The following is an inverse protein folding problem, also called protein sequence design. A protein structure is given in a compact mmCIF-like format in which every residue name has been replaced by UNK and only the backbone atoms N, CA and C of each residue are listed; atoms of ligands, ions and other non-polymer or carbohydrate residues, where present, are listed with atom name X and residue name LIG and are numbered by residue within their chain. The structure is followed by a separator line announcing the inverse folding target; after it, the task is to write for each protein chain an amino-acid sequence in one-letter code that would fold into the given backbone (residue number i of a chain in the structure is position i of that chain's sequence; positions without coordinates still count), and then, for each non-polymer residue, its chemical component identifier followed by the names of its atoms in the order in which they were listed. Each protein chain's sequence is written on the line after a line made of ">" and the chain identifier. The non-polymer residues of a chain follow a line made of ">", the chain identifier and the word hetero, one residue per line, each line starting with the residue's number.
data_IF_473457395685
#
_entry.id   IF_473457395685
#
_cell.length_a   1.000
_cell.length_b   1.000
_cell.length_c   1.000
_cell.angle_alpha   90.00
_cell.angle_beta   90.00
_cell.angle_gamma   90.00
#
_symmetry.space_group_name_H-M   'P 1'
#
loop_
_entity.id
_entity.type
_entity.pdbx_description
1 polymer ?
#
# COMPACT_ATOMS: atom_id res chain seq x y z
N UNK A 1 9.79 -25.01 23.45
CA UNK A 1 9.79 -23.73 22.03
C UNK A 1 8.40 -23.62 21.46
N UNK A 2 8.18 -25.02 21.36
CA UNK A 2 6.14 -24.22 20.35
C UNK A 2 5.11 -23.65 21.28
N UNK A 3 5.35 -23.60 23.06
CA UNK A 3 4.61 -23.19 23.60
C UNK A 3 4.98 -21.67 24.02
N UNK A 4 6.45 -21.15 23.11
CA UNK A 4 7.01 -19.65 23.58
C UNK A 4 6.79 -19.02 22.92
N UNK A 5 6.56 -19.46 21.63
CA UNK A 5 5.75 -18.87 20.46
C UNK A 5 4.31 -18.46 19.97
N UNK A 6 3.43 -19.40 20.85
CA UNK A 6 1.88 -19.34 20.93
C UNK A 6 2.21 -18.18 22.32
N UNK A 7 2.86 -18.07 23.42
CA UNK A 7 2.87 -17.23 24.33
C UNK A 7 2.75 -16.05 23.31
N UNK A 8 4.17 -15.39 22.73
CA UNK A 8 3.92 -14.72 22.29
C UNK A 8 3.03 -14.11 21.40
N UNK A 9 2.04 -15.14 20.92
CA UNK A 9 1.11 -14.75 20.08
C UNK A 9 0.03 -14.42 21.13
N UNK A 10 -0.08 -14.68 22.20
CA UNK A 10 -0.84 -14.43 23.23
C UNK A 10 -0.60 -13.20 24.71
N UNK A 11 1.01 -12.44 24.05
CA UNK A 11 1.45 -11.91 25.40
C UNK A 11 1.49 -10.25 24.77
N UNK A 12 1.30 -9.64 25.45
CA UNK A 12 1.21 -8.19 25.22
C UNK A 12 2.61 -7.47 25.54
N UNK A 13 3.87 -7.50 24.20
CA UNK A 13 5.30 -6.46 24.20
C UNK A 13 4.59 -4.90 24.13
N UNK A 14 5.14 -4.29 25.14
CA UNK A 14 4.77 -2.60 25.20
C UNK A 14 5.61 -2.44 24.20
N UNK A 15 5.11 -1.72 23.04
CA UNK A 15 6.16 -0.57 22.11
C UNK A 15 5.21 0.81 22.68
N UNK A 16 6.79 1.22 22.71
CA UNK A 16 6.21 2.90 23.34
C UNK A 16 5.89 3.95 22.54
N UNK A 17 6.13 3.99 21.54
CA UNK A 17 6.22 5.03 20.14
C UNK A 17 6.02 4.24 18.86
N UNK A 18 4.37 4.40 19.11
CA UNK A 18 4.25 4.11 17.31
C UNK A 18 3.75 5.46 16.69
N UNK A 19 3.89 5.30 15.30
CA UNK A 19 3.12 6.57 14.56
C UNK A 19 1.70 5.44 14.09
N UNK A 20 1.04 5.81 14.42
CA UNK A 20 -0.32 5.11 13.98
C UNK A 20 -0.54 6.27 13.01
N UNK A 21 -1.00 5.51 11.64
CA UNK A 21 -1.65 6.10 10.73
C UNK A 21 -3.22 6.48 10.84
N UNK A 22 -3.33 7.76 10.78
CA UNK A 22 -4.87 8.21 10.67
C UNK A 22 -5.31 8.22 9.05
N UNK A 23 -4.61 8.08 8.41
CA UNK A 23 -5.16 7.44 6.79
C UNK A 23 -3.92 8.18 5.82
N UNK A 24 -4.49 7.86 4.56
CA UNK A 24 -3.67 8.70 3.19
C UNK A 24 -3.12 9.90 3.53
N UNK A 25 -3.52 10.75 4.93
CA UNK A 25 -2.39 11.93 4.86
C UNK A 25 -1.29 11.68 5.47
N UNK A 26 -0.69 11.14 5.71
CA UNK A 26 0.93 10.62 6.32
C UNK A 26 1.50 10.41 4.89
N UNK A 27 0.70 9.79 4.42
CA UNK A 27 1.59 8.98 2.48
C UNK A 27 1.54 10.51 1.70
N UNK A 28 0.60 11.18 1.24
CA UNK A 28 0.82 12.88 0.40
C UNK A 28 1.72 13.86 1.57
N UNK A 29 2.80 13.70 1.95
CA UNK A 29 3.44 15.12 2.13
C UNK A 29 3.21 16.38 0.83
N UNK A 30 2.57 16.37 0.38
CA UNK A 30 1.69 16.85 -0.17
C UNK A 30 0.54 18.36 0.45
N UNK A 31 1.67 19.26 0.95
CA UNK A 31 1.11 20.54 1.77
C UNK A 31 -0.03 21.01 1.21
N UNK A 32 -0.83 20.66 0.04
CA UNK A 32 -1.77 21.51 -0.10
C UNK A 32 -3.07 21.49 0.50
N UNK A 33 -3.69 22.76 0.73
CA UNK A 33 -4.83 22.99 1.72
C UNK A 33 -6.06 22.24 1.57
N UNK A 34 -6.45 21.80 0.37
CA UNK A 34 -7.44 20.47 -0.26
C UNK A 34 -7.10 18.87 0.06
N UNK A 35 -5.90 18.68 0.08
CA UNK A 35 -5.37 17.26 0.07
C UNK A 35 -6.27 16.65 1.59
N UNK A 36 -5.49 17.46 2.52
CA UNK A 36 -6.10 17.14 4.21
C UNK A 36 -7.96 17.49 4.23
N UNK A 37 -8.31 18.44 3.33
CA UNK A 37 -10.00 18.52 3.17
C UNK A 37 -10.55 16.93 2.44
N UNK A 38 -9.69 16.80 1.49
CA UNK A 38 -10.36 15.78 0.78
C UNK A 38 -10.34 14.37 1.54
N UNK A 39 -9.38 14.20 2.24
CA UNK A 39 -8.91 12.62 3.31
C UNK A 39 -10.48 12.64 4.30
N UNK A 40 -10.54 13.88 4.66
CA UNK A 40 -11.78 14.23 5.84
C UNK A 40 -13.22 14.44 5.08
N UNK A 41 -13.55 13.85 3.52
CA UNK A 41 -14.37 14.00 3.21
C UNK A 41 -15.40 14.94 2.50
N UNK A 42 -14.65 16.30 2.47
CA UNK A 42 -14.82 17.45 2.62
C UNK A 42 -14.97 18.04 0.82
N UNK A 43 -15.29 16.77 0.10
CA UNK A 43 -15.16 16.99 -1.09
C UNK A 43 -15.96 17.74 -1.82
N UNK A 44 -16.85 18.12 -1.36
CA UNK A 44 -18.27 19.33 -2.15
C UNK A 44 -17.03 20.97 -2.19
N UNK A 45 -17.30 20.83 -0.71
CA UNK A 45 -16.34 22.26 -0.49
C UNK A 45 -14.96 22.52 -1.12
N UNK A 46 -14.43 21.40 -1.72
CA UNK A 46 -13.00 21.33 -2.19
C UNK A 46 -12.88 21.61 -4.14
N UNK A 47 -14.24 20.93 -4.74
CA UNK A 47 -14.61 20.81 -5.97
C UNK A 47 -14.19 21.64 -6.59
N UNK A 48 -14.61 22.94 -6.16
CA UNK A 48 -14.45 23.78 -7.41
C UNK A 48 -13.19 24.64 -7.43
N UNK A 49 -12.35 24.56 -6.36
CA UNK A 49 -10.75 24.92 -6.34
C UNK A 49 -10.40 24.00 -6.78
N UNK A 50 -10.22 22.42 -6.13
CA UNK A 50 -9.60 21.53 -7.48
C UNK A 50 -9.95 21.68 -8.91
N UNK A 51 -11.01 21.77 -9.18
CA UNK A 51 -11.61 21.31 -10.35
C UNK A 51 -10.37 23.04 -11.40
N UNK A 52 -10.57 24.30 -10.63
CA UNK A 52 -10.10 25.33 -11.10
C UNK A 52 -8.34 25.48 -11.55
N UNK A 53 -8.05 24.86 -10.36
CA UNK A 53 -6.37 24.37 -10.07
C UNK A 53 -5.96 23.51 -11.32
N UNK A 54 -7.06 22.21 -11.02
CA UNK A 54 -6.73 21.13 -12.42
C UNK A 54 -6.88 21.45 -13.56
N UNK A 55 -7.56 22.50 -13.86
CA UNK A 55 -7.88 23.37 -15.29
C UNK A 55 -6.44 24.34 -15.78
N UNK A 56 -5.77 25.04 -14.78
CA UNK A 56 -4.79 25.76 -14.63
C UNK A 56 -3.27 24.74 -14.62
N UNK A 57 -3.25 23.07 -15.11
CA UNK A 57 -2.30 22.01 -15.19
C UNK A 57 -1.46 21.91 -14.10
N UNK A 58 -2.41 21.96 -13.02
CA UNK A 58 -1.88 21.70 -11.33
C UNK A 58 -1.52 20.30 -11.21
N UNK A 59 -0.41 19.62 -11.24
CA UNK A 59 -0.70 17.84 -10.99
C UNK A 59 -1.50 17.13 -10.12
N UNK A 60 -1.14 18.28 -8.91
CA UNK A 60 -1.81 17.35 -7.80
C UNK A 60 -3.32 17.49 -7.28
N UNK A 61 -3.81 18.59 -8.20
CA UNK A 61 -5.41 18.95 -7.94
C UNK A 61 -6.08 18.03 -9.48
N UNK A 62 -5.12 17.81 -10.65
CA UNK A 62 -5.85 16.87 -11.78
C UNK A 62 -5.21 15.60 -10.96
N UNK A 63 -5.04 15.06 -9.94
CA UNK A 63 -4.52 13.59 -9.71
C UNK A 63 -5.96 13.66 -8.55
N UNK A 64 -6.45 14.82 -7.79
CA UNK A 64 -6.98 14.79 -6.43
C UNK A 64 -8.68 15.13 -7.05
N UNK A 65 -8.87 15.65 -8.60
CA UNK A 65 -9.90 15.82 -9.21
C UNK A 65 -10.50 13.94 -9.47
N UNK A 66 -9.27 13.31 -10.52
CA UNK A 66 -9.40 12.60 -10.87
C UNK A 66 -9.63 11.50 -9.70
N UNK A 67 -9.03 11.59 -9.01
CA UNK A 67 -9.64 10.56 -7.29
C UNK A 67 -10.96 10.69 -7.18
N UNK A 68 -11.46 11.93 -7.42
CA UNK A 68 -12.99 12.08 -7.05
C UNK A 68 -13.82 11.77 -7.40
N UNK A 69 -13.56 11.63 -9.22
CA UNK A 69 -14.26 10.82 -10.21
C UNK A 69 -14.40 9.51 -10.19
N UNK A 70 -13.05 9.22 -9.31
CA UNK A 70 -13.09 7.39 -9.42
C UNK A 70 -13.81 7.19 -8.45
N UNK A 71 -13.88 7.46 -7.20
CA UNK A 71 -14.65 7.54 -5.86
C UNK A 71 -16.32 7.38 -6.03
N UNK A 72 -16.71 8.56 -6.96
CA UNK A 72 -17.85 8.82 -6.96
C UNK A 72 -18.83 7.54 -8.30
N UNK A 73 -17.70 6.69 -9.42
CA UNK A 73 -18.14 5.99 -10.12
C UNK A 73 -18.17 4.41 -9.24
N UNK A 74 -17.24 4.12 -8.17
CA UNK A 74 -17.27 3.02 -7.17
C UNK A 74 -18.75 3.05 -6.41
N UNK A 75 -18.81 4.60 -5.79
CA UNK A 75 -20.32 4.53 -5.20
C UNK A 75 -21.70 4.07 -6.05
N UNK A 76 -21.83 4.60 -7.30
CA UNK A 76 -22.62 4.34 -8.27
C UNK A 76 -22.84 2.70 -8.30
N UNK A 77 -21.96 1.73 -8.58
CA UNK A 77 -21.86 0.07 -8.47
C UNK A 77 -21.92 -0.52 -7.59
N UNK A 78 -22.05 0.08 -5.94
CA UNK A 78 -23.01 -0.30 -4.66
C UNK A 78 -24.12 -0.26 -4.34
N UNK A 79 -25.29 -0.79 -5.26
CA UNK A 79 -26.03 -0.99 -5.05
C UNK A 79 -27.16 -1.71 -3.94
N UNK A 80 -27.39 -0.55 -2.43
CA UNK A 80 -27.96 -1.16 -2.09
C UNK A 80 -27.32 -1.35 -0.86
N UNK A 81 -26.06 -1.99 -0.59
CA UNK A 81 -25.36 -2.14 0.85
C UNK A 81 -24.60 -1.54 1.82
N UNK A 82 -25.46 -1.01 3.34
CA UNK A 82 -25.35 0.02 4.82
C UNK A 82 -24.19 0.03 4.62
N UNK A 83 -22.82 -0.21 4.30
CA UNK A 83 -21.80 -0.35 5.06
C UNK A 83 -20.24 -0.18 3.99
N UNK A 84 -20.48 0.20 2.83
CA UNK A 84 -19.46 1.11 1.87
C UNK A 84 -19.64 2.60 1.81
N UNK A 85 -18.64 3.14 3.23
CA UNK A 85 -17.98 4.99 3.39
C UNK A 85 -19.17 5.46 3.17
N UNK A 86 -19.88 5.14 4.50
CA UNK A 86 -21.28 6.07 4.99
C UNK A 86 -20.67 7.48 4.46
N UNK A 87 -21.01 8.30 3.85
CA UNK A 87 -21.75 9.65 4.53
C UNK A 87 -21.50 10.82 3.20
N UNK A 88 -21.16 10.71 1.95
CA UNK A 88 -20.96 12.12 1.04
C UNK A 88 -21.77 11.75 -0.14
N UNK A 89 -22.31 11.17 -0.95
CA UNK A 89 -23.11 11.67 -2.39
C UNK A 89 -24.46 11.30 -2.40
N UNK A 90 -25.39 11.47 -2.97
CA UNK A 90 -26.71 11.69 -3.37
C UNK A 90 -26.62 11.55 -4.55
N UNK A 91 -27.67 9.93 -4.91
CA UNK A 91 -27.28 10.03 -6.32
C UNK A 91 -27.85 10.46 -7.64
N UNK A 92 -28.92 11.88 -7.04
CA UNK A 92 -28.81 12.79 -7.72
C UNK A 92 -27.99 13.68 -8.45
N UNK A 93 -26.79 13.73 -7.81
CA UNK A 93 -26.23 14.95 -8.74
C UNK A 93 -24.81 14.00 -9.70
N UNK A 94 -25.29 12.74 -10.22
CA UNK A 94 -24.62 12.90 -11.89
C UNK A 94 -23.12 12.87 -12.08
N UNK A 95 -22.80 11.69 -11.73
CA UNK A 95 -21.96 10.97 -12.32
C UNK A 95 -21.67 9.97 -13.56
N UNK A 96 -22.57 10.19 -14.42
CA UNK A 96 -22.99 9.33 -15.43
C UNK A 96 -21.82 9.96 -16.45
N UNK A 97 -20.85 10.35 -16.15
CA UNK A 97 -19.28 10.67 -17.26
C UNK A 97 -17.85 9.96 -15.81
N UNK A 98 -18.31 9.50 -15.09
CA UNK A 98 -17.42 9.51 -13.66
C UNK A 98 -16.27 8.55 -14.51
N UNK A 99 -16.24 7.36 -15.30
CA UNK A 99 -15.30 6.63 -15.52
C UNK A 99 -14.12 7.56 -16.63
N UNK A 100 -14.32 7.85 -17.49
CA UNK A 100 -14.25 9.08 -18.28
C UNK A 100 -13.25 10.27 -18.21
N UNK A 101 -14.08 10.17 -17.71
CA UNK A 101 -13.21 12.04 -16.62
C UNK A 101 -12.02 11.41 -15.51
N UNK A 102 -12.36 10.60 -14.80
CA UNK A 102 -11.36 10.32 -13.75
C UNK A 102 -9.82 9.77 -14.82
N UNK A 103 -9.96 8.83 -15.80
CA UNK A 103 -9.42 8.32 -16.92
C UNK A 103 -8.67 9.72 -17.66
N UNK A 104 -9.73 10.92 -18.05
CA UNK A 104 -8.76 11.83 -18.35
C UNK A 104 -7.89 12.31 -18.01
N UNK A 105 -8.37 13.11 -16.45
CA UNK A 105 -7.36 13.80 -15.16
C UNK A 105 -6.09 13.09 -14.54
N UNK A 106 -6.34 11.76 -14.69
CA UNK A 106 -5.21 10.63 -14.41
C UNK A 106 -3.79 11.31 -15.31
N UNK A 107 -4.59 11.12 -16.79
CA UNK A 107 -3.22 11.67 -18.37
C UNK A 107 -2.61 12.84 -18.28
N UNK A 108 -4.00 13.65 -17.80
CA UNK A 108 -3.11 15.24 -17.48
C UNK A 108 -2.47 15.31 -16.32
N UNK A 109 -2.47 14.42 -14.92
CA UNK A 109 -1.24 14.79 -14.46
C UNK A 109 -0.52 13.66 -14.16
N UNK A 110 -0.75 12.60 -15.27
CA UNK A 110 0.49 11.89 -15.02
C UNK A 110 1.82 12.64 -16.17
N UNK A 111 0.83 13.49 -17.23
CA UNK A 111 1.56 14.19 -18.70
C UNK A 111 2.69 15.81 -17.71
N UNK A 112 1.74 15.70 -16.81
CA UNK A 112 1.71 17.17 -15.91
C UNK A 112 3.26 16.59 -14.69
N UNK A 113 3.75 15.37 -14.64
CA UNK A 113 4.32 15.05 -13.74
C UNK A 113 4.01 14.49 -12.35
N UNK A 114 2.70 14.37 -12.18
CA UNK A 114 2.34 13.66 -10.54
C UNK A 114 2.92 12.25 -10.64
N UNK A 115 3.66 12.12 -10.01
CA UNK A 115 4.35 10.65 -9.55
C UNK A 115 3.65 9.84 -9.46
N UNK A 116 2.41 9.49 -8.64
CA UNK A 116 1.65 8.40 -8.61
C UNK A 116 0.60 8.36 -9.33
N UNK A 117 0.21 9.24 -10.18
CA UNK A 117 -1.01 8.85 -11.55
C UNK A 117 -1.03 7.90 -12.48
N UNK A 118 0.17 7.09 -12.62
CA UNK A 118 0.34 6.07 -13.28
C UNK A 118 -0.29 4.86 -12.24
N UNK A 119 0.28 5.10 -11.20
CA UNK A 119 -0.22 3.62 -10.89
C UNK A 119 -1.96 3.71 -10.59
N UNK A 120 -2.83 4.73 -10.19
CA UNK A 120 -4.27 4.98 -10.44
C UNK A 120 -4.20 4.70 -11.57
N UNK A 121 -4.21 5.14 -12.70
CA UNK A 121 -4.14 4.45 -13.96
C UNK A 121 -4.14 2.99 -14.29
N UNK A 122 -3.22 3.13 -13.69
CA UNK A 122 -3.47 1.29 -13.63
C UNK A 122 -4.26 0.35 -12.91
N UNK A 123 -4.63 0.92 -12.08
CA UNK A 123 -5.56 0.29 -10.80
C UNK A 123 -7.15 0.44 -11.06
N UNK A 124 -7.15 1.39 -12.09
CA UNK A 124 -9.03 2.09 -12.74
C UNK A 124 -9.45 1.13 -12.75
N UNK A 125 -10.96 1.04 -12.49
CA UNK A 125 -12.02 -0.44 -13.08
C UNK A 125 -11.96 0.23 -14.31
N UNK A 126 -11.25 -0.96 -15.29
CA UNK A 126 -11.92 -0.50 -16.91
C UNK A 126 -13.87 -1.34 -16.63
N UNK A 127 -14.44 -0.63 -17.72
CA UNK A 127 -15.24 -1.38 -18.24
C UNK A 127 -15.77 -2.80 -18.85
N UNK A 128 -14.44 -2.71 -19.73
CA UNK A 128 -14.47 -4.33 -19.37
C UNK A 128 -14.11 -5.59 -18.70
N UNK A 129 -13.31 -5.09 -17.74
CA UNK A 129 -12.96 -5.94 -16.87
C UNK A 129 -11.64 -6.60 -17.25
N UNK A 130 -11.13 -6.05 -18.31
CA UNK A 130 -9.74 -6.83 -18.46
C UNK A 130 -8.79 -6.57 -17.68
N UNK A 131 -7.67 -7.42 -17.50
CA UNK A 131 -6.65 -7.01 -16.55
C UNK A 131 -5.60 -6.05 -17.50
N UNK A 132 -4.73 -5.21 -16.59
CA UNK A 132 -3.93 -3.94 -17.12
C UNK A 132 -3.05 -4.76 -17.78
N UNK A 133 -2.60 -4.12 -19.11
CA UNK A 133 -1.92 -4.56 -19.92
C UNK A 133 -0.32 -4.45 -18.97
N UNK A 134 0.63 -5.61 -19.73
CA UNK A 134 2.02 -5.56 -19.77
C UNK A 134 2.97 -4.40 -19.37
N UNK A 135 2.24 -3.18 -20.77
CA UNK A 135 2.66 -2.23 -21.29
C UNK A 135 2.32 -0.97 -20.36
N UNK A 136 1.10 -0.89 -19.32
CA UNK A 136 1.02 -0.17 -18.34
C UNK A 136 1.26 -0.51 -17.21
N UNK A 137 1.63 -1.86 -16.80
CA UNK A 137 2.74 -2.18 -15.64
C UNK A 137 4.05 -2.02 -15.74
N UNK A 138 4.85 -1.73 -16.81
CA UNK A 138 6.00 -1.61 -16.51
C UNK A 138 5.60 0.09 -16.49
N UNK A 139 4.51 0.70 -17.18
CA UNK A 139 5.06 2.58 -17.33
C UNK A 139 4.79 2.40 -15.44
N UNK A 140 3.69 1.63 -14.34
CA UNK A 140 3.77 2.35 -13.26
C UNK A 140 5.12 1.91 -12.91
N UNK A 141 5.83 0.89 -12.65
CA UNK A 141 7.34 0.03 -12.59
C UNK A 141 8.50 1.28 -12.70
N UNK A 142 8.08 1.92 -13.98
CA UNK A 142 9.22 2.88 -14.24
C UNK A 142 8.69 4.25 -13.70
N UNK A 143 7.53 4.81 -13.36
CA UNK A 143 7.24 5.97 -12.68
C UNK A 143 7.69 5.79 -11.55
N UNK A 144 7.54 4.99 -10.43
CA UNK A 144 7.50 4.67 -9.15
C UNK A 144 9.14 4.35 -8.68
N UNK A 145 9.60 3.10 -9.61
CA UNK A 145 11.90 2.78 -9.06
C UNK A 145 12.40 4.14 -8.74
N UNK A 146 12.50 5.08 -9.51
CA UNK A 146 13.44 6.68 -8.55
C UNK A 146 12.79 6.85 -7.46
N UNK A 147 11.48 7.07 -7.18
CA UNK A 147 10.95 7.46 -5.80
C UNK A 147 11.14 6.02 -4.93
N UNK A 148 10.88 4.76 -5.28
CA UNK A 148 11.22 3.65 -4.44
C UNK A 148 12.89 4.01 -3.96
N UNK A 149 13.57 4.07 -4.77
CA UNK A 149 15.32 3.87 -4.31
C UNK A 149 15.66 4.91 -3.92
N UNK A 150 14.64 6.16 -4.03
CA UNK A 150 15.01 7.80 -2.88
C UNK A 150 14.03 7.52 -1.36
N UNK A 151 13.70 6.10 -1.56
CA UNK A 151 12.78 5.53 -0.30
C UNK A 151 11.27 6.19 0.45
N UNK A 152 10.61 6.42 -1.03
CA UNK A 152 9.55 6.67 -0.47
C UNK A 152 8.55 5.84 -0.32
N UNK A 153 8.27 5.90 0.71
CA UNK A 153 7.33 4.47 1.69
C UNK A 153 5.86 4.15 0.63
N UNK A 154 5.23 5.33 -0.54
CA UNK A 154 3.97 5.30 -1.10
C UNK A 154 4.27 4.57 -2.59
N UNK A 155 5.51 5.38 -2.76
CA UNK A 155 6.03 4.76 -4.12
C UNK A 155 6.34 3.22 -3.86
N UNK A 156 6.91 3.23 -2.90
CA UNK A 156 7.40 1.59 -2.05
C UNK A 156 5.99 0.53 -2.36
N UNK A 157 4.89 1.23 -1.08
CA UNK A 157 3.44 0.68 -1.48
C UNK A 157 3.22 -0.07 -2.60
N UNK A 158 2.77 0.77 -3.50
CA UNK A 158 2.66 1.21 -4.92
C UNK A 158 2.91 0.08 -6.16
N UNK A 159 4.45 0.72 -5.99
CA UNK A 159 5.24 -0.71 -6.49
C UNK A 159 5.37 -2.16 -6.30
N UNK A 160 5.36 -2.19 -4.72
CA UNK A 160 5.35 -3.72 -4.29
C UNK A 160 3.35 -4.47 -4.66
N UNK A 161 2.70 -3.21 -5.05
CA UNK A 161 1.29 -4.09 -5.40
C UNK A 161 0.81 -4.07 -6.59
N UNK A 162 1.69 -2.98 -7.40
CA UNK A 162 1.47 -3.73 -8.96
C UNK A 162 2.76 -4.92 -9.39
N UNK A 163 3.19 -5.27 -8.89
CA UNK A 163 4.61 -6.68 -8.72
C UNK A 163 3.49 -7.87 -7.78
N UNK A 164 2.69 -7.51 -6.82
CA UNK A 164 1.98 -8.30 -6.27
C UNK A 164 1.43 -9.88 -7.15
N UNK A 165 1.24 -9.52 -8.30
CA UNK A 165 0.99 -10.59 -9.00
C UNK A 165 2.30 -11.59 -9.96
N UNK A 166 3.41 -11.04 -9.83
CA UNK A 166 4.72 -11.83 -10.12
C UNK A 166 5.44 -12.60 -8.86
N UNK A 167 5.01 -12.11 -7.72
CA UNK A 167 5.62 -13.01 -6.24
C UNK A 167 4.29 -14.10 -6.15
N UNK A 168 3.05 -14.49 -6.98
CA UNK A 168 2.52 -15.76 -6.91
C UNK A 168 2.90 -16.75 -8.00
N UNK A 169 4.34 -16.73 -8.39
CA UNK A 169 5.25 -17.68 -9.22
C UNK A 169 5.68 -18.14 -8.07
N UNK A 170 5.19 -19.85 -8.23
CA UNK A 170 6.01 -20.22 -7.81
C UNK A 170 7.25 -20.77 -7.99
N UNK A 171 8.72 -21.13 -7.02
CA UNK A 171 9.94 -20.68 -7.49
C UNK A 171 10.21 -23.14 -8.02
N UNK A 172 9.16 -22.97 -8.16
CA UNK A 172 9.23 -24.74 -9.71
C UNK A 172 9.90 -23.80 -10.81
N UNK A 173 10.10 -22.61 -11.14
CA UNK A 173 10.57 -22.54 -12.62
C UNK A 173 11.76 -21.70 -12.32
N UNK A 174 12.87 -22.09 -12.78
CA UNK A 174 14.14 -21.51 -12.95
C UNK A 174 13.99 -20.69 -13.90
N UNK A 175 13.55 -19.32 -14.26
CA UNK A 175 13.30 -18.89 -15.07
C UNK A 175 13.74 -17.23 -14.79
N UNK A 176 14.21 -16.51 -15.56
CA UNK A 176 14.61 -14.91 -16.11
C UNK A 176 13.54 -13.82 -15.21
N UNK A 177 12.14 -14.51 -14.86
CA UNK A 177 11.19 -13.53 -14.26
C UNK A 177 11.68 -13.89 -12.22
N UNK A 178 11.79 -14.90 -12.19
CA UNK A 178 12.19 -15.12 -10.57
C UNK A 178 13.40 -14.70 -10.57
N UNK A 179 14.69 -14.20 -10.91
CA UNK A 179 15.33 -13.38 -11.03
C UNK A 179 15.16 -11.87 -10.53
N UNK A 180 14.09 -11.76 -11.44
CA UNK A 180 14.02 -10.22 -11.69
C UNK A 180 13.33 -10.07 -10.20
N UNK A 181 12.31 -10.82 -10.47
CA UNK A 181 11.36 -10.81 -8.90
C UNK A 181 12.04 -10.28 -7.57
N UNK A 182 13.33 -11.36 -7.61
CA UNK A 182 13.88 -11.29 -6.29
C UNK A 182 14.47 -10.15 -6.14
N UNK A 183 15.42 -9.31 -6.92
CA UNK A 183 15.78 -7.90 -7.71
C UNK A 183 15.27 -7.24 -6.99
N UNK A 184 13.57 -7.45 -7.41
CA UNK A 184 12.59 -6.34 -7.17
C UNK A 184 12.46 -6.21 -5.61
N UNK A 185 11.86 -7.32 -5.34
CA UNK A 185 12.02 -7.81 -3.49
C UNK A 185 12.98 -6.68 -2.63
N UNK A 186 13.97 -7.45 -2.81
CA UNK A 186 15.31 -6.47 -1.98
C UNK A 186 15.57 -4.89 -2.23
N UNK A 187 15.01 -4.48 -3.68
CA UNK A 187 14.71 -3.25 -3.60
C UNK A 187 13.73 -2.33 -2.61
N UNK A 188 12.03 -3.23 -2.66
CA UNK A 188 11.30 -2.80 -1.98
C UNK A 188 11.91 -3.05 -0.58
N UNK A 189 12.78 -4.18 -0.06
CA UNK A 189 13.06 -4.33 1.91
C UNK A 189 13.88 -3.24 1.91
N UNK A 190 14.88 -2.70 1.02
CA UNK A 190 15.87 -1.40 1.37
C UNK A 190 14.76 -0.28 1.50
N UNK A 191 14.01 0.11 0.61
CA UNK A 191 13.18 1.24 0.78
C UNK A 191 12.53 1.68 2.05
N UNK A 192 11.85 -0.45 2.44
CA UNK A 192 10.67 0.06 3.30
C UNK A 192 11.40 -0.20 4.93
N UNK A 193 12.73 -0.80 5.14
CA UNK A 193 13.49 -0.70 6.00
C UNK A 193 13.28 -0.25 7.46
N UNK A 194 13.88 1.45 6.72
CA UNK A 194 14.11 2.59 8.07
C UNK A 194 13.05 2.68 8.05
N UNK A 195 11.95 3.36 6.81
CA UNK A 195 10.50 3.22 7.85
C UNK A 195 9.79 2.64 8.84
N UNK A 196 10.25 1.30 8.49
CA UNK A 196 9.00 -0.02 9.66
C UNK A 196 10.23 0.32 10.91
N UNK A 197 11.33 0.48 10.95
CA UNK A 197 12.43 1.15 11.55
C UNK A 197 11.70 1.99 12.94
N UNK A 198 11.60 3.19 11.77
CA UNK A 198 11.19 4.31 12.69
C UNK A 198 9.60 4.43 13.13
N UNK A 199 8.37 2.71 13.25
CA UNK A 199 7.28 2.83 13.85
C UNK A 199 6.49 2.87 12.52
N UNK A 200 6.86 3.01 11.36
CA UNK A 200 5.52 2.92 10.46
C UNK A 200 5.16 1.37 9.98
N UNK A 201 3.73 1.40 10.35
CA UNK A 201 3.17 0.24 10.27
C UNK A 201 3.09 -0.46 9.24
N UNK A 202 2.69 0.44 8.68
CA UNK A 202 2.19 -0.07 6.73
C UNK A 202 3.50 -0.68 6.36
N UNK A 203 4.69 -0.13 6.56
CA UNK A 203 6.05 -0.67 6.24
C UNK A 203 6.47 -1.51 6.62
N UNK A 204 6.41 -1.83 8.03
CA UNK A 204 6.44 -3.54 8.56
C UNK A 204 5.33 -4.07 8.11
N UNK A 205 4.31 -3.78 7.38
CA UNK A 205 3.47 -5.03 7.32
C UNK A 205 4.06 -5.42 5.55
N UNK A 206 4.33 -4.35 4.77
CA UNK A 206 4.88 -4.66 3.21
C UNK A 206 6.01 -5.36 3.42
N UNK A 207 7.16 -4.93 4.42
CA UNK A 207 8.02 -5.21 4.64
C UNK A 207 8.05 -7.44 4.68
N UNK A 208 7.40 -7.38 6.12
CA UNK A 208 6.81 -9.00 5.98
C UNK A 208 6.36 -9.85 5.04
N UNK A 209 5.55 -9.21 4.65
CA UNK A 209 5.26 -9.65 2.64
C UNK A 209 6.24 -9.53 1.62
N UNK A 210 7.08 -8.55 2.09
CA UNK A 210 8.39 -8.92 1.19
C UNK A 210 9.61 -10.11 1.20
N UNK A 211 9.63 -10.36 2.71
CA UNK A 211 10.58 -11.36 3.83
C UNK A 211 9.71 -12.59 3.49
N UNK A 212 8.19 -12.74 3.19
CA UNK A 212 7.49 -13.84 3.06
C UNK A 212 7.53 -14.36 1.67
N UNK A 213 7.85 -13.52 0.22
CA UNK A 213 7.92 -13.52 -0.98
C UNK A 213 9.48 -14.02 -1.20
N UNK A 214 10.06 -14.28 -0.50
CA UNK A 214 11.63 -14.34 -0.78
C UNK A 214 11.91 -15.55 0.34
N UNK A 215 10.68 -16.30 0.96
CA UNK A 215 10.56 -17.06 2.15
C UNK A 215 11.80 -17.44 3.67
N UNK A 216 11.74 -15.98 3.46
CA UNK A 216 12.48 -15.50 4.80
C UNK A 216 11.25 -15.32 5.91
N UNK A 217 10.80 -16.83 6.50
CA UNK A 217 9.59 -16.75 7.29
C UNK A 217 10.29 -16.44 8.45
N UNK A 218 11.28 -16.72 8.81
CA UNK A 218 11.74 -15.61 10.66
C UNK A 218 11.71 -14.38 10.49
N UNK A 219 11.92 -13.25 9.72
CA UNK A 219 11.99 -11.97 9.01
C UNK A 219 10.51 -11.65 8.80
N UNK A 220 9.42 -12.59 8.28
CA UNK A 220 8.48 -12.06 8.02
C UNK A 220 8.06 -12.16 9.25
N UNK A 221 7.78 -13.27 9.96
CA UNK A 221 6.97 -13.19 11.34
C UNK A 221 7.45 -12.25 11.83
N UNK A 222 8.84 -11.73 12.19
CA UNK A 222 9.22 -10.50 13.00
C UNK A 222 8.13 -9.06 12.94
N UNK A 223 8.59 -8.98 11.68
CA UNK A 223 7.12 -8.09 11.37
C UNK A 223 6.31 -8.04 10.80
N UNK A 224 5.37 -8.73 10.96
CA UNK A 224 4.24 -9.02 11.05
C UNK A 224 3.82 -8.58 12.04
N UNK A 225 4.16 -9.62 13.39
CA UNK A 225 4.16 -9.94 14.98
C UNK A 225 4.34 -7.80 15.73
N UNK A 226 5.18 -7.54 14.95
CA UNK A 226 5.40 -6.02 15.54
C UNK A 226 4.20 -5.33 15.11
N UNK A 227 4.07 -5.77 13.77
CA UNK A 227 2.57 -4.70 12.95
C UNK A 227 1.12 -4.88 13.44
N UNK A 228 1.23 -6.17 13.64
CA UNK A 228 -0.09 -6.73 14.55
C UNK A 228 -0.36 -6.33 16.00
N UNK A 229 1.13 -6.17 16.70
CA UNK A 229 1.10 -5.53 18.12
C UNK A 229 0.70 -3.90 18.22
N UNK A 230 0.80 -3.31 17.18
CA UNK A 230 0.36 -2.09 16.95
C UNK A 230 -0.86 -1.96 16.46
N UNK A 231 -1.70 -2.72 16.03
CA UNK A 231 -2.76 -2.69 15.54
C UNK A 231 -3.79 -3.32 14.44
N UNK A 232 -2.44 -3.47 13.40
CA UNK A 232 -2.39 -4.22 11.67
C UNK A 232 -3.58 -5.38 11.70
N UNK A 233 -4.73 -4.89 11.76
CA UNK A 233 -5.42 -6.55 11.87
C UNK A 233 -4.98 -7.41 10.63
N UNK A 234 -4.69 -6.94 9.12
CA UNK A 234 -4.28 -7.63 8.46
C UNK A 234 -2.37 -8.75 8.61
N UNK A 235 -1.74 -7.77 9.49
CA UNK A 235 -0.94 -8.46 10.31
C UNK A 235 -1.20 -9.78 10.90
N UNK A 236 -1.99 -9.57 11.70
CA UNK A 236 -2.57 -11.02 12.33
C UNK A 236 -3.07 -12.11 11.46
N UNK A 237 -3.70 -11.82 10.19
CA UNK A 237 -4.04 -12.66 9.49
C UNK A 237 -2.62 -13.58 8.62
N UNK A 238 -1.65 -12.61 8.17
CA UNK A 238 0.07 -13.02 7.82
C UNK A 238 0.76 -13.45 8.47
N UNK A 239 0.61 -12.80 10.00
CA UNK A 239 1.41 -13.68 10.90
C UNK A 239 1.33 -14.88 11.49
N UNK A 240 0.08 -15.45 11.51
CA UNK A 240 -0.76 -16.73 11.43
C UNK A 240 -0.27 -17.74 10.53
N UNK A 241 -0.67 -17.57 9.13
CA UNK A 241 -0.10 -17.88 8.05
C UNK A 241 1.69 -18.16 8.09
N UNK A 242 2.58 -17.67 8.54
CA UNK A 242 4.09 -17.59 8.61
C UNK A 242 4.37 -18.51 9.41
N UNK A 243 3.28 -18.29 10.25
CA UNK A 243 4.01 -19.36 11.60
C UNK A 243 3.56 -20.85 11.27
N UNK A 244 2.58 -21.23 10.56
CA UNK A 244 2.49 -22.37 9.79
C UNK A 244 3.44 -23.17 9.00
N UNK A 245 4.74 -22.18 8.43
CA UNK A 245 5.75 -22.71 7.86
C UNK A 245 6.88 -22.58 8.63
N UNK A 246 6.61 -21.65 9.43
CA UNK A 246 7.94 -21.90 10.43
C UNK A 246 7.90 -23.12 11.45
N UNK A 247 6.88 -23.55 11.80
CA UNK A 247 6.83 -24.54 12.78
C UNK A 247 7.27 -26.15 11.62
N UNK A 248 6.39 -25.88 10.21
CA UNK A 248 6.69 -27.22 9.63
C UNK A 248 7.96 -27.46 9.04
N UNK A 249 8.71 -26.08 8.89
CA UNK A 249 10.57 -25.83 8.46
C UNK A 249 11.24 -26.37 9.43
N UNK A 250 10.93 -25.99 10.93
CA UNK A 250 11.46 -26.09 12.26
C UNK A 250 12.42 -24.59 12.55
N UNK A 251 11.53 -23.46 12.19
CA UNK A 251 12.63 -22.50 12.10
C UNK A 251 12.18 -21.65 13.70
N UNK A 252 12.20 -22.50 14.03
CA UNK A 252 11.05 -21.60 15.90
C UNK A 252 12.94 -20.73 16.41
N UNK A 253 13.83 -21.22 16.60
CA UNK A 253 14.53 -20.65 16.93
C UNK A 253 15.09 -19.18 16.88
N UNK A 254 15.38 -19.41 14.98
CA UNK A 254 15.50 -18.87 14.27
C UNK A 254 14.43 -17.19 14.04
N UNK A 255 13.20 -17.24 14.06
CA UNK A 255 12.35 -16.86 14.31
C UNK A 255 11.82 -15.75 15.79
N UNK A 256 12.57 -16.65 16.36
CA UNK A 256 12.43 -15.77 18.20
C UNK A 256 13.57 -14.86 17.55
N UNK A 257 14.97 -15.13 17.29
CA UNK A 257 16.26 -14.47 17.46
C UNK A 257 15.68 -13.10 16.59
N UNK A 258 15.16 -13.27 15.20
CA UNK A 258 14.94 -12.13 14.33
C UNK A 258 13.98 -11.33 15.54
N UNK A 259 12.90 -12.09 15.62
CA UNK A 259 11.84 -10.84 16.46
C UNK A 259 12.82 -10.35 17.41
N UNK A 260 13.64 -10.46 18.41
CA UNK A 260 13.91 -10.73 19.53
C UNK A 260 15.02 -8.90 18.93
N UNK A 261 15.75 -9.36 17.75
CA UNK A 261 16.44 -8.21 16.92
C UNK A 261 15.26 -6.78 16.30
N UNK A 262 14.42 -7.14 15.78
CA UNK A 262 13.28 -5.86 15.42
C UNK A 262 13.08 -5.24 16.98
N UNK A 263 12.42 -6.21 17.93
CA UNK A 263 11.55 -5.73 19.12
C UNK A 263 12.92 -4.64 19.59
N UNK A 264 14.58 -5.21 19.53
CA UNK A 264 15.06 -4.34 20.27
C UNK A 264 15.25 -2.75 19.41
N UNK A 265 14.88 -2.79 18.01
CA UNK A 265 14.98 -1.27 17.54
C UNK A 265 14.12 -0.33 18.34
N UNK A 266 12.87 -0.96 18.77
CA UNK A 266 11.82 0.02 18.78
C UNK A 266 11.87 0.39 20.79
N UNK A 267 13.12 -0.40 21.51
CA UNK A 267 13.62 -0.32 22.90
C UNK A 267 14.51 1.00 22.83
N UNK A 268 15.08 1.38 21.69
CA UNK A 268 16.44 2.25 21.74
C UNK A 268 15.77 3.74 21.36
N UNK A 269 14.49 3.70 20.93
CA UNK A 269 13.68 5.08 20.19
C UNK A 269 13.23 5.72 21.54
#
# INVERSE_FOLDING_TARGET
>A
MKHFLLAILCSALFITEAKEFNSWVDIDQQNTPYIKQFYNGELKKIYDEVKKLAEENDPVAQYTLAHMYDFAAKHLDCGGYRNCYINFYTPKDGFELSNSQALKWYREAINNGHPYATYMLYRHKRLDGEPPSEKRENLVIKSLLPLVESGDGVATFMYYRTLNKTFSVTPQTNSFSHKKTVEDLHTIIKALKPEAEEGRILSMHYLGRAYFALWDYPKAFAWFTVANKLGHAPSEVYQKSVFQFIEKEGLSEQAIIELDKVLSTFQQL
#
